data_IF_940642239060
#
_entry.id   IF_940642239060
#
_cell.length_a   1.000
_cell.length_b   1.000
_cell.length_c   1.000
_cell.angle_alpha   90.00
_cell.angle_beta   90.00
_cell.angle_gamma   90.00
#
_symmetry.space_group_name_H-M   'P 1'
#
loop_
_entity.id
_entity.type
_entity.pdbx_description
1 polymer ?
#
# COMPACT_ATOMS: atom_id res chain seq x y z
N UNK A 1 5.41 -3.30 -15.00
CA UNK A 1 3.79 -3.78 -14.32
C UNK A 1 4.51 -4.47 -12.93
N UNK A 2 3.41 -4.12 -12.20
CA UNK A 2 3.61 -5.46 -11.04
C UNK A 2 2.37 -5.30 -10.32
N UNK A 3 1.40 -6.30 -9.33
CA UNK A 3 0.32 -6.74 -8.44
C UNK A 3 1.23 -5.90 -7.64
N UNK A 4 -0.21 -5.19 -7.18
CA UNK A 4 -0.56 -4.13 -6.15
C UNK A 4 0.12 -4.76 -4.95
N UNK A 5 -0.21 -5.93 -4.16
CA UNK A 5 0.15 -6.97 -3.42
C UNK A 5 1.08 -7.83 -3.38
N UNK A 6 2.10 -8.38 -2.45
CA UNK A 6 2.38 -9.68 -2.78
C UNK A 6 2.37 -10.67 -1.21
N UNK A 7 2.46 -11.85 -1.03
CA UNK A 7 2.72 -12.89 -0.56
C UNK A 7 1.46 -12.88 0.64
N UNK A 8 0.23 -12.97 -0.32
CA UNK A 8 -1.25 -13.24 0.16
C UNK A 8 -1.51 -12.18 0.87
N UNK A 9 -1.23 -10.85 0.42
CA UNK A 9 -1.80 -9.69 0.81
C UNK A 9 -0.83 -8.55 2.21
N UNK A 10 0.68 -9.46 2.28
CA UNK A 10 1.26 -9.16 3.38
C UNK A 10 2.10 -8.09 3.54
N UNK A 11 2.18 -7.88 1.52
CA UNK A 11 3.01 -7.03 1.24
C UNK A 11 2.37 -6.04 0.25
N UNK A 12 2.64 -4.54 0.64
CA UNK A 12 2.06 -3.68 -0.62
C UNK A 12 3.27 -3.47 -1.67
N UNK A 13 3.21 -3.67 -2.84
CA UNK A 13 4.25 -3.00 -3.95
C UNK A 13 3.92 -1.39 -3.99
N UNK A 14 3.04 -0.56 -3.18
CA UNK A 14 3.45 0.75 -3.24
C UNK A 14 3.60 1.45 -1.63
N UNK A 15 4.87 1.65 -1.21
CA UNK A 15 4.90 2.29 -0.49
C UNK A 15 5.07 3.54 -0.22
N UNK A 16 4.80 3.91 1.08
CA UNK A 16 5.20 5.38 1.63
C UNK A 16 6.97 5.74 1.00
N UNK A 17 8.02 4.78 1.32
CA UNK A 17 9.19 5.49 0.31
C UNK A 17 9.65 3.89 0.21
N UNK A 18 10.54 3.69 -1.16
CA UNK A 18 10.88 2.72 -1.40
C UNK A 18 12.52 2.60 -0.80
N UNK A 19 12.93 0.78 -0.08
CA UNK A 19 13.97 0.85 0.46
C UNK A 19 14.92 0.95 -0.04
N UNK A 20 14.71 0.99 -1.30
CA UNK A 20 16.39 0.68 -2.20
C UNK A 20 15.47 1.45 -3.66
N UNK A 21 15.99 2.31 -4.59
CA UNK A 21 16.24 3.22 -5.90
C UNK A 21 16.88 2.39 -6.87
N UNK A 22 16.53 2.06 -7.62
CA UNK A 22 17.04 1.55 -8.96
C UNK A 22 16.79 2.37 -9.93
N UNK A 23 15.05 2.81 -9.89
CA UNK A 23 15.00 4.02 -10.60
C UNK A 23 14.56 5.44 -10.60
N UNK A 24 14.82 6.40 -10.61
CA UNK A 24 14.59 7.57 -9.92
C UNK A 24 13.11 7.99 -10.74
N UNK A 25 12.18 8.99 -10.23
CA UNK A 25 10.73 9.39 -11.00
C UNK A 25 11.44 10.14 -12.20
N UNK A 26 12.26 10.56 -12.51
CA UNK A 26 12.60 10.84 -13.81
C UNK A 26 12.88 10.00 -14.89
N UNK A 27 12.87 8.45 -14.52
CA UNK A 27 13.16 7.51 -15.38
C UNK A 27 11.74 6.68 -15.52
N UNK A 28 10.87 6.80 -14.77
CA UNK A 28 9.66 6.15 -14.95
C UNK A 28 8.02 6.72 -15.29
N UNK A 29 7.84 7.04 -16.18
CA UNK A 29 6.20 7.49 -16.68
C UNK A 29 4.98 7.11 -16.58
N UNK A 30 5.17 5.59 -16.70
CA UNK A 30 3.94 4.99 -16.11
C UNK A 30 3.75 3.58 -15.48
N UNK A 31 3.25 3.59 -14.46
CA UNK A 31 2.55 2.72 -14.01
C UNK A 31 1.90 2.15 -14.05
N UNK A 32 1.56 0.81 -13.66
CA UNK A 32 0.45 -0.66 -13.63
C UNK A 32 0.73 -1.42 -12.95
N UNK A 33 -0.47 -1.81 -12.39
CA UNK A 33 -1.29 -2.68 -11.43
C UNK A 33 -2.58 -3.57 -11.88
N UNK A 34 -2.89 -4.42 -11.03
CA UNK A 34 -4.19 -4.93 -11.46
C UNK A 34 -5.59 -4.06 -11.17
N UNK A 35 -5.15 -2.81 -10.18
CA UNK A 35 -5.93 -1.91 -9.88
C UNK A 35 -6.09 -0.59 -10.94
N UNK A 36 -5.39 -0.87 -11.82
CA UNK A 36 -5.37 0.55 -12.85
C UNK A 36 -4.42 0.36 -13.37
N UNK A 37 -4.03 1.84 -14.00
CA UNK A 37 -2.58 2.95 -14.53
C UNK A 37 -2.72 4.23 -14.33
N UNK A 38 -1.66 4.52 -13.86
CA UNK A 38 -1.17 5.42 -13.43
C UNK A 38 -0.23 6.27 -14.99
N UNK A 39 -0.53 7.38 -15.07
CA UNK A 39 0.29 8.23 -16.46
C UNK A 39 0.62 8.71 -15.57
N UNK A 40 2.49 9.24 -15.30
CA UNK A 40 3.06 10.57 -14.51
C UNK A 40 3.69 11.20 -15.23
N UNK A 41 3.63 11.26 -16.89
CA UNK A 41 4.03 12.03 -17.74
C UNK A 41 3.29 13.70 -17.41
N UNK A 42 4.31 14.84 -17.16
CA UNK A 42 4.15 16.03 -17.09
C UNK A 42 3.52 16.27 -15.33
N UNK A 43 3.50 15.69 -14.52
CA UNK A 43 2.82 15.60 -13.20
C UNK A 43 4.23 16.14 -12.09
N UNK A 44 3.73 16.68 -11.45
CA UNK A 44 4.71 16.91 -10.02
C UNK A 44 4.76 15.82 -8.92
N UNK A 45 6.01 15.88 -8.16
CA UNK A 45 5.78 14.68 -6.69
C UNK A 45 4.38 14.80 -6.27
N UNK A 46 3.50 15.42 -6.01
CA UNK A 46 2.37 15.61 -4.74
C UNK A 46 1.55 15.02 -6.07
N UNK A 47 1.22 15.33 -7.45
CA UNK A 47 0.00 14.40 -8.15
C UNK A 47 0.86 13.25 -8.54
N UNK A 48 1.57 13.05 -8.71
CA UNK A 48 2.44 11.94 -8.79
C UNK A 48 1.44 10.77 -7.64
N UNK A 49 2.36 11.40 -6.75
CA UNK A 49 1.49 10.06 -5.40
C UNK A 49 -0.14 10.11 -5.34
N UNK A 50 -0.45 11.17 -5.58
CA UNK A 50 -2.03 11.01 -5.47
C UNK A 50 -2.26 10.25 -6.50
N UNK A 51 -1.90 10.55 -7.50
CA UNK A 51 -2.62 9.41 -8.95
C UNK A 51 -1.85 8.13 -8.58
N UNK A 52 -0.74 7.69 -8.19
CA UNK A 52 -0.57 6.02 -8.02
C UNK A 52 -1.18 5.75 -6.52
N UNK A 53 -1.18 6.09 -5.72
CA UNK A 53 -2.10 6.11 -4.88
C UNK A 53 -3.76 5.38 -5.22
N UNK A 54 -4.41 6.68 -6.01
CA UNK A 54 -5.35 6.25 -6.73
C UNK A 54 -6.07 5.23 -7.89
N UNK A 55 -4.66 5.13 -8.19
CA UNK A 55 -4.87 4.00 -10.18
C UNK A 55 -4.46 2.65 -9.67
N UNK A 56 -3.24 2.71 -8.47
CA UNK A 56 -2.45 1.83 -8.67
C UNK A 56 -2.62 0.91 -7.71
N UNK A 57 -2.82 1.15 -6.40
CA UNK A 57 -2.32 1.17 -5.19
C UNK A 57 -3.74 -0.13 -4.26
N UNK A 58 -3.53 -1.40 -3.88
CA UNK A 58 -4.44 -1.77 -3.14
C UNK A 58 -5.66 -1.80 -2.38
N UNK A 59 -6.62 -1.94 -2.10
CA UNK A 59 -7.33 -1.06 -1.38
C UNK A 59 -7.02 -1.37 -0.19
N UNK A 60 -6.65 -2.65 -0.08
CA UNK A 60 -6.56 -2.54 1.65
C UNK A 60 -4.78 -1.61 1.92
N UNK A 61 -4.35 -1.12 1.07
CA UNK A 61 -3.06 -0.57 1.64
C UNK A 61 -3.57 1.30 1.00
N UNK A 62 -4.52 1.42 -0.07
CA UNK A 62 -4.88 2.80 -0.01
C UNK A 62 -5.07 3.70 0.88
N UNK A 63 -5.72 3.76 1.83
CA UNK A 63 -6.58 4.57 2.92
C UNK A 63 -4.91 4.72 3.53
N UNK A 64 -4.40 3.69 4.07
CA UNK A 64 -2.70 3.87 4.99
C UNK A 64 -1.97 4.57 3.85
N UNK A 65 -1.71 4.45 2.44
CA UNK A 65 -1.04 5.65 2.03
C UNK A 65 -1.54 7.28 1.94
N UNK A 66 -3.22 7.45 1.68
CA UNK A 66 -3.14 8.47 1.22
C UNK A 66 -3.05 8.86 3.27
N UNK A 67 -2.86 8.67 4.32
CA UNK A 67 -2.88 8.90 5.64
C UNK A 67 -1.66 9.38 5.61
N UNK A 68 -0.81 8.61 5.11
CA UNK A 68 0.71 9.12 5.15
C UNK A 68 0.90 9.62 4.03
N UNK A 69 0.69 10.12 3.48
CA UNK A 69 0.96 11.15 2.25
C UNK A 69 0.44 12.81 3.16
N UNK A 70 -0.92 13.18 3.41
CA UNK A 70 -1.74 13.78 3.90
C UNK A 70 -0.68 13.96 5.29
N UNK A 71 -0.22 13.35 5.97
CA UNK A 71 0.67 13.36 7.39
C UNK A 71 1.85 13.94 7.23
N UNK A 72 2.24 13.81 5.88
CA UNK A 72 3.76 14.08 5.57
C UNK A 72 3.64 15.67 4.64
N UNK A 73 2.78 15.90 4.22
CA UNK A 73 2.26 17.11 3.73
C UNK A 73 2.07 18.34 4.98
N UNK A 74 1.67 17.87 6.38
CA UNK A 74 1.79 18.65 7.18
C UNK A 74 3.08 19.17 7.60
N UNK A 75 3.76 17.64 7.85
CA UNK A 75 4.94 17.79 8.70
C UNK A 75 6.20 17.66 8.06
N UNK A 76 6.19 17.67 6.47
CA UNK A 76 7.55 17.58 5.92
C UNK A 76 8.04 19.01 5.88
N UNK A 77 9.31 19.26 6.41
CA UNK A 77 10.10 20.30 5.86
C UNK A 77 10.07 20.99 5.22
N UNK A 78 10.20 20.06 3.82
CA UNK A 78 10.37 20.30 2.39
C UNK A 78 9.00 19.92 1.66
N UNK A 79 8.48 20.84 0.86
CA UNK A 79 6.76 20.84 0.57
C UNK A 79 7.06 20.26 -1.04
N UNK A 80 8.19 19.97 -2.04
CA UNK A 80 8.08 19.91 -3.34
C UNK A 80 7.72 18.30 -3.01
N UNK A 81 8.48 17.26 -2.21
CA UNK A 81 8.42 15.87 -2.29
C UNK A 81 8.38 15.34 -0.75
N UNK A 82 6.67 15.48 0.06
CA UNK A 82 6.69 15.71 1.40
C UNK A 82 7.16 14.05 2.04
N UNK A 83 7.58 14.07 3.05
CA UNK A 83 8.00 12.84 3.63
C UNK A 83 8.22 13.31 5.53
N UNK A 84 7.46 12.27 5.83
CA UNK A 84 8.07 12.05 7.60
C UNK A 84 8.95 10.76 7.43
N UNK A 85 10.21 11.47 7.50
CA UNK A 85 11.59 10.93 7.83
C UNK A 85 11.42 9.73 9.10
N UNK A 86 10.68 9.71 9.96
CA UNK A 86 10.75 8.99 10.92
C UNK A 86 9.74 7.97 11.01
N UNK A 87 9.02 7.55 9.52
CA UNK A 87 8.07 6.91 9.09
C UNK A 87 8.22 6.14 7.93
N UNK A 88 9.21 6.89 7.08
CA UNK A 88 9.14 6.78 5.66
C UNK A 88 9.22 4.70 5.63
N UNK A 89 9.97 4.67 5.84
CA UNK A 89 10.37 3.14 6.09
C UNK A 89 9.26 2.60 7.38
N UNK A 90 8.63 2.90 7.42
CA UNK A 90 8.16 2.21 8.95
C UNK A 90 7.66 0.82 8.57
N UNK A 91 6.96 0.55 6.98
CA UNK A 91 6.17 -0.46 6.55
C UNK A 91 7.27 -2.01 6.23
N UNK A 92 8.12 -1.46 6.17
CA UNK A 92 9.72 -2.29 6.31
C UNK A 92 9.82 -2.76 7.51
N UNK A 93 9.55 -2.17 8.06
CA UNK A 93 10.09 -2.54 9.44
C UNK A 93 9.22 -3.20 9.82
N UNK A 94 7.74 -2.93 10.05
CA UNK A 94 6.37 -3.90 10.41
C UNK A 94 6.73 -5.21 9.84
N UNK A 95 7.01 -5.40 8.41
CA UNK A 95 6.74 -6.51 7.73
C UNK A 95 8.29 -7.35 8.47
N UNK A 96 9.30 -6.61 8.74
CA UNK A 96 10.18 -7.40 9.32
C UNK A 96 9.63 -8.13 11.05
N UNK A 97 9.47 -7.08 11.66
CA UNK A 97 8.90 -7.42 12.68
C UNK A 97 7.69 -8.59 13.43
N UNK A 98 6.76 -8.30 11.92
CA UNK A 98 5.26 -8.81 12.66
C UNK A 98 4.88 -9.39 11.42
N UNK A 99 5.56 -9.93 10.21
CA UNK A 99 5.19 -10.79 8.98
C UNK A 99 4.33 -9.81 8.49
N UNK A 100 3.56 -8.62 8.43
CA UNK A 100 2.79 -8.10 7.57
C UNK A 100 3.21 -6.35 7.74
N UNK A 101 2.94 -5.89 6.16
CA UNK A 101 3.14 -4.32 6.06
C UNK A 101 1.82 -3.61 6.77
N UNK A 102 0.35 -4.65 6.82
CA UNK A 102 -0.90 -3.88 7.46
C UNK A 102 -0.58 -3.87 9.06
N UNK A 103 -1.20 -2.85 9.60
CA UNK A 103 -1.22 -2.42 10.87
C UNK A 103 -2.01 -3.73 11.70
N UNK A 104 -2.98 -3.81 11.02
CA UNK A 104 -4.17 -4.78 11.49
C UNK A 104 -4.20 -6.47 10.78
N UNK A 105 -3.20 -6.64 9.77
CA UNK A 105 -3.36 -7.44 9.44
C UNK A 105 -3.40 -8.75 9.94
N UNK A 106 -3.85 -9.41 11.10
CA UNK A 106 -3.91 -10.62 11.52
C UNK A 106 -5.55 -10.33 12.12
N UNK A 107 -5.99 -9.36 12.20
CA UNK A 107 -7.68 -8.78 12.48
C UNK A 107 -8.27 -9.10 11.12
N UNK A 108 -7.60 -9.15 9.96
CA UNK A 108 -8.39 -9.45 8.60
C UNK A 108 -8.29 -10.63 8.30
N UNK A 109 -6.93 -11.62 8.82
CA UNK A 109 -6.82 -13.05 9.01
C UNK A 109 -8.28 -13.73 9.93
N UNK A 110 -7.89 -13.58 10.57
CA UNK A 110 -8.73 -13.89 12.01
C UNK A 110 -10.32 -13.82 11.50
N UNK A 111 -10.54 -12.26 10.78
CA UNK A 111 -11.99 -12.09 9.91
C UNK A 111 -12.43 -13.29 9.37
N UNK A 112 -11.55 -13.78 8.01
CA UNK A 112 -11.77 -14.48 7.06
C UNK A 112 -11.54 -15.60 7.26
N UNK A 113 -10.66 -16.42 8.27
CA UNK A 113 -10.90 -17.33 9.09
C UNK A 113 -12.31 -17.71 9.06
N UNK A 114 -12.14 -17.16 10.22
CA UNK A 114 -13.65 -17.11 11.51
C UNK A 114 -15.11 -17.17 10.27
N UNK A 115 -14.76 -16.37 9.30
CA UNK A 115 -15.94 -16.41 8.13
C UNK A 115 -16.13 -17.46 7.60
N UNK A 116 -14.86 -18.20 6.87
CA UNK A 116 -15.16 -19.43 6.45
C UNK A 116 -15.65 -20.66 6.99
N UNK A 117 -15.20 -20.59 7.99
CA UNK A 117 -15.67 -21.74 9.14
C UNK A 117 -17.17 -21.75 9.37
N UNK A 118 -17.60 -20.58 9.78
CA UNK A 118 -19.01 -20.42 9.75
C UNK A 118 -20.09 -20.55 8.80
N UNK A 119 -19.56 -20.14 7.41
CA UNK A 119 -20.18 -20.52 6.41
C UNK A 119 -20.06 -22.64 6.10
N UNK A 120 -18.51 -23.13 6.30
CA UNK A 120 -18.72 -24.34 5.83
C UNK A 120 -19.81 -25.13 7.24
N UNK A 121 -19.62 -24.82 8.51
CA UNK A 121 -20.27 -24.91 9.71
C UNK A 121 -21.75 -25.05 9.53
N UNK A 122 -22.27 -24.06 8.57
CA UNK A 122 -23.94 -23.69 8.33
C UNK A 122 -24.52 -24.35 7.16
N UNK A 123 -23.35 -25.00 5.54
CA UNK A 123 -23.49 -25.84 5.58
C UNK A 123 -23.69 -27.27 5.61
N UNK A 124 -23.12 -27.89 6.72
CA UNK A 124 -22.94 -28.96 7.31
C UNK A 124 -24.12 -29.47 8.29
N UNK A 125 -25.20 -28.08 8.58
CA UNK A 125 -25.87 -28.46 9.42
C UNK A 125 -27.06 -28.24 8.64
N UNK A 126 -27.37 -28.27 6.86
CA UNK A 126 -28.42 -28.01 6.19
C UNK A 126 -28.64 -29.55 5.80
N UNK A 127 -28.06 -30.47 6.06
CA UNK A 127 -28.13 -32.01 5.32
C UNK A 127 -28.08 -32.75 6.79
#
# INVERSE_FOLDING_TARGET
>A
MTPSIAKGGKISAFVPMVSHVDHNEHSVQIMVSEQGLADLRAKSPKERAKLIIEKCAHPMYKDLLRDYFQHAQHVSFGQHTPHDLKQALSWHVRLQETGSMHPDYKKLEDIIENTQQNVVQRIALRN
#
